data_IF_502829365914
#
_entry.id   IF_502829365914
#
_cell.length_a   1.000
_cell.length_b   1.000
_cell.length_c   1.000
_cell.angle_alpha   90.00
_cell.angle_beta   90.00
_cell.angle_gamma   90.00
#
_symmetry.space_group_name_H-M   'P 1'
#
loop_
_entity.id
_entity.type
_entity.pdbx_description
1 polymer ?
#
# COMPACT_ATOMS: atom_id res chain seq x y z
N UNK A 1 -15.70 -29.26 -43.48
CA UNK A 1 -15.48 -30.22 -43.08
C UNK A 1 -14.02 -29.60 -42.37
N UNK A 2 -14.07 -29.94 -40.85
CA UNK A 2 -13.40 -29.20 -40.24
C UNK A 2 -12.22 -31.02 -40.14
N UNK A 3 -10.95 -30.50 -40.49
CA UNK A 3 -10.13 -31.75 -41.18
C UNK A 3 -9.91 -32.13 -39.30
N UNK A 4 -10.51 -33.68 -39.21
CA UNK A 4 -9.97 -34.36 -38.23
C UNK A 4 -8.83 -34.38 -37.80
N UNK A 5 -8.50 -34.31 -36.54
CA UNK A 5 -6.86 -34.36 -36.17
C UNK A 5 -6.58 -35.73 -35.95
N UNK A 6 -5.16 -36.32 -36.11
CA UNK A 6 -4.83 -37.65 -35.77
C UNK A 6 -4.45 -37.77 -34.37
N UNK A 7 -4.61 -38.82 -33.75
CA UNK A 7 -4.44 -39.30 -32.69
C UNK A 7 -3.12 -38.94 -32.07
N UNK A 8 -2.00 -38.89 -33.00
CA UNK A 8 -0.81 -38.15 -32.39
C UNK A 8 -0.69 -36.99 -32.57
N UNK A 9 -1.37 -35.91 -33.32
CA UNK A 9 -1.39 -34.54 -33.59
C UNK A 9 -2.06 -34.42 -32.06
N UNK A 10 -3.36 -34.92 -31.54
CA UNK A 10 -3.90 -34.62 -29.96
C UNK A 10 -3.13 -34.93 -28.67
N UNK A 11 -2.30 -36.29 -28.95
CA UNK A 11 -1.02 -35.94 -27.90
C UNK A 11 -0.40 -35.12 -27.79
N UNK A 12 0.40 -34.66 -28.71
CA UNK A 12 0.85 -33.54 -29.00
C UNK A 12 0.73 -32.15 -28.48
N UNK A 13 -0.28 -31.64 -28.53
CA UNK A 13 -1.17 -30.50 -28.10
C UNK A 13 -1.40 -30.96 -27.08
N UNK A 14 -2.11 -31.79 -26.25
CA UNK A 14 -1.99 -32.43 -24.79
C UNK A 14 -0.97 -31.84 -23.85
N UNK A 15 0.23 -32.25 -24.44
CA UNK A 15 1.84 -32.10 -23.89
C UNK A 15 2.15 -30.88 -23.84
N UNK A 16 1.61 -29.86 -24.63
CA UNK A 16 1.96 -28.76 -25.11
C UNK A 16 0.78 -28.13 -24.15
N UNK A 17 -0.23 -28.32 -24.01
CA UNK A 17 -0.96 -27.50 -23.33
C UNK A 17 -0.80 -27.82 -21.54
N UNK A 18 -0.42 -29.45 -21.52
CA UNK A 18 0.06 -29.80 -19.93
C UNK A 18 1.21 -28.57 -19.55
N UNK A 19 1.93 -28.76 -20.59
CA UNK A 19 3.23 -28.12 -20.05
C UNK A 19 3.02 -26.44 -19.67
N UNK A 20 2.13 -25.70 -20.68
CA UNK A 20 1.68 -24.26 -20.59
C UNK A 20 1.05 -23.92 -19.40
N UNK A 21 -0.01 -25.16 -19.16
CA UNK A 21 -1.02 -24.70 -17.52
C UNK A 21 0.05 -25.25 -16.34
N UNK A 22 1.38 -26.11 -16.33
CA UNK A 22 2.46 -26.03 -15.46
C UNK A 22 3.15 -24.56 -15.34
N UNK A 23 3.23 -23.83 -16.47
CA UNK A 23 4.19 -22.68 -16.28
C UNK A 23 2.96 -21.43 -15.73
N UNK A 24 1.67 -21.60 -16.12
CA UNK A 24 1.18 -20.54 -15.71
C UNK A 24 0.44 -21.04 -14.05
N UNK A 25 0.93 -22.17 -13.65
CA UNK A 25 0.62 -22.37 -12.17
C UNK A 25 1.39 -22.00 -11.46
N UNK A 26 3.09 -22.32 -11.86
CA UNK A 26 4.03 -21.17 -11.59
C UNK A 26 3.80 -20.03 -10.96
N UNK A 27 3.49 -19.79 -12.05
CA UNK A 27 3.40 -18.00 -12.54
C UNK A 27 2.27 -17.09 -11.34
N UNK A 28 1.31 -18.13 -11.29
CA UNK A 28 0.02 -18.06 -10.25
C UNK A 28 0.80 -17.96 -8.68
N UNK A 29 1.13 -18.85 -8.46
CA UNK A 29 1.75 -19.41 -7.27
C UNK A 29 3.20 -18.21 -6.85
N UNK A 30 3.91 -17.96 -7.47
CA UNK A 30 4.84 -16.34 -7.62
C UNK A 30 3.67 -15.31 -6.99
N UNK A 31 2.96 -14.93 -8.22
CA UNK A 31 2.36 -13.93 -7.54
C UNK A 31 1.34 -14.17 -6.53
N UNK A 32 0.82 -15.26 -5.98
CA UNK A 32 0.11 -15.13 -4.48
C UNK A 32 1.31 -15.16 -3.47
N UNK A 33 2.62 -15.34 -3.85
CA UNK A 33 3.42 -15.12 -2.92
C UNK A 33 4.24 -13.91 -2.54
N UNK A 34 3.70 -13.47 -3.58
CA UNK A 34 4.37 -11.58 -4.03
C UNK A 34 3.44 -10.99 -3.77
N UNK A 35 1.93 -11.57 -3.40
CA UNK A 35 0.73 -10.88 -2.44
C UNK A 35 0.84 -11.19 -1.56
N UNK A 36 1.23 -11.70 -0.46
CA UNK A 36 1.46 -12.54 0.62
C UNK A 36 2.38 -11.31 1.22
N UNK A 37 3.59 -11.66 0.55
CA UNK A 37 4.87 -10.48 1.16
C UNK A 37 4.33 -9.19 0.72
N UNK A 38 3.87 -8.81 0.09
CA UNK A 38 3.16 -7.21 -0.06
C UNK A 38 2.85 -6.88 1.27
N UNK A 39 1.26 -7.50 1.43
CA UNK A 39 0.31 -7.49 2.67
C UNK A 39 1.09 -7.70 3.69
N UNK A 40 2.01 -8.93 3.98
CA UNK A 40 3.17 -8.74 5.13
C UNK A 40 3.57 -7.30 6.07
N UNK A 41 4.25 -6.85 4.55
CA UNK A 41 5.26 -5.48 4.24
C UNK A 41 3.90 -4.12 4.75
N UNK A 42 3.05 -4.51 4.43
CA UNK A 42 2.18 -3.00 5.11
C UNK A 42 1.46 -3.49 6.28
N UNK A 43 1.33 -4.68 6.44
CA UNK A 43 1.03 -4.70 8.07
C UNK A 43 1.78 -4.47 9.23
N UNK A 44 3.97 -4.71 8.68
CA UNK A 44 4.42 -4.28 9.42
C UNK A 44 4.48 -2.41 9.67
N UNK A 45 4.66 -2.17 8.34
CA UNK A 45 4.24 -0.53 8.31
C UNK A 45 3.33 -0.10 9.17
N UNK A 46 2.17 -0.15 9.24
CA UNK A 46 1.19 0.04 10.01
C UNK A 46 1.79 -0.49 11.63
N UNK A 47 2.02 -1.59 11.71
CA UNK A 47 2.15 -2.14 13.39
C UNK A 47 2.87 -0.59 13.88
N UNK A 48 3.93 -0.47 13.00
CA UNK A 48 5.25 0.47 13.52
C UNK A 48 4.85 2.16 13.68
N UNK A 49 3.75 2.14 12.26
CA UNK A 49 2.85 3.53 12.84
C UNK A 49 2.58 3.45 14.21
N UNK A 50 1.24 2.83 14.15
CA UNK A 50 0.31 2.54 15.57
C UNK A 50 1.64 2.42 16.63
N UNK A 51 2.26 1.97 16.64
CA UNK A 51 3.25 2.29 17.81
C UNK A 51 4.13 2.99 18.29
N UNK A 52 4.67 3.89 17.42
CA UNK A 52 4.95 4.98 17.56
C UNK A 52 4.11 6.34 17.60
N UNK A 53 2.64 6.20 17.48
CA UNK A 53 2.12 6.76 17.76
C UNK A 53 1.59 6.46 19.49
N UNK A 54 1.06 5.47 19.51
CA UNK A 54 0.60 5.10 20.96
C UNK A 54 1.82 6.11 22.09
N UNK A 55 3.14 5.52 21.55
CA UNK A 55 4.42 6.04 22.02
C UNK A 55 4.43 7.67 22.76
N UNK A 56 4.27 8.54 21.60
CA UNK A 56 3.76 10.11 21.78
C UNK A 56 2.67 9.98 23.01
N UNK A 57 1.79 9.28 22.55
CA UNK A 57 0.47 9.48 23.93
C UNK A 57 1.49 9.17 25.15
N UNK A 58 1.70 7.96 25.30
CA UNK A 58 2.62 7.51 26.62
C UNK A 58 3.09 8.19 27.45
N UNK A 59 4.26 9.15 26.30
CA UNK A 59 5.49 10.04 26.10
C UNK A 59 4.93 11.36 26.66
N UNK A 60 3.67 11.86 26.64
CA UNK A 60 3.06 12.79 26.94
C UNK A 60 1.64 13.03 28.18
N UNK A 61 1.69 11.24 28.36
CA UNK A 61 0.75 11.03 29.82
C UNK A 61 1.07 9.54 30.10
N UNK A 62 2.13 9.48 30.69
CA UNK A 62 3.07 8.60 31.29
C UNK A 62 1.66 7.54 32.40
N UNK A 63 0.71 8.15 32.43
CA UNK A 63 -0.77 7.27 33.55
C UNK A 63 -1.22 6.72 32.91
N UNK A 64 -0.98 6.88 31.29
CA UNK A 64 -2.02 5.84 29.90
C UNK A 64 -1.58 4.34 29.99
N UNK A 65 -0.18 4.00 30.66
CA UNK A 65 0.93 2.73 30.19
C UNK A 65 0.02 1.63 30.57
N UNK A 66 -0.14 1.87 32.03
CA UNK A 66 -0.86 0.69 32.81
C UNK A 66 -2.64 0.42 32.32
N UNK A 67 -3.21 1.41 31.96
CA UNK A 67 -4.69 1.39 31.28
C UNK A 67 -4.70 0.01 30.08
N UNK A 68 -5.40 -0.81 30.73
CA UNK A 68 -5.86 -1.80 30.02
C UNK A 68 -6.63 -0.96 28.27
N UNK A 69 -7.05 -1.92 27.41
CA UNK A 69 -7.42 -1.08 25.96
C UNK A 69 -8.78 -0.44 26.39
N UNK A 70 -9.64 -1.41 27.25
CA UNK A 70 -11.49 -0.79 27.53
C UNK A 70 -10.91 0.39 28.31
N UNK A 71 -10.04 0.79 29.20
CA UNK A 71 -10.15 1.94 29.92
C UNK A 71 -9.66 3.17 28.81
N UNK A 72 -8.31 2.62 27.91
CA UNK A 72 -7.89 3.39 27.30
C UNK A 72 -8.95 3.96 26.23
N UNK A 73 -9.74 3.09 25.45
CA UNK A 73 -10.74 3.25 24.80
C UNK A 73 -11.74 4.10 25.21
N UNK A 74 -12.40 4.00 26.47
CA UNK A 74 -13.33 5.35 27.38
C UNK A 74 -12.77 6.45 27.34
N UNK A 75 -11.22 6.57 27.61
CA UNK A 75 -10.67 7.49 27.76
C UNK A 75 -10.47 8.39 26.57
N UNK A 76 -10.23 7.88 25.28
CA UNK A 76 -10.28 8.02 24.28
C UNK A 76 -11.60 9.05 23.98
N UNK A 77 -12.42 7.87 24.12
CA UNK A 77 -13.77 8.57 23.64
C UNK A 77 -14.06 9.84 24.05
N UNK A 78 -13.75 10.04 25.73
CA UNK A 78 -14.33 11.41 26.30
C UNK A 78 -13.54 12.42 25.68
N UNK A 79 -11.65 12.21 25.51
CA UNK A 79 -11.47 13.35 24.81
C UNK A 79 -11.54 13.68 23.67
N UNK A 80 -11.73 12.91 22.65
CA UNK A 80 -11.98 13.26 21.34
C UNK A 80 -13.74 13.67 20.95
N UNK A 81 -14.40 13.22 22.68
CA UNK A 81 -15.89 13.97 22.65
C UNK A 81 -15.98 15.57 22.95
N UNK A 82 -14.87 15.82 23.19
CA UNK A 82 -14.50 17.51 23.52
C UNK A 82 -14.48 18.12 22.51
N UNK A 83 -15.22 19.57 22.13
CA UNK A 83 -15.75 19.88 20.99
C UNK A 83 -13.92 20.62 20.79
N UNK A 84 -13.11 21.02 21.47
CA UNK A 84 -12.26 21.57 21.25
C UNK A 84 -10.93 20.81 20.81
N UNK A 85 -11.01 19.60 21.48
CA UNK A 85 -10.27 18.50 20.41
C UNK A 85 -10.53 18.20 19.14
N UNK A 86 -11.70 18.28 19.15
CA UNK A 86 -12.30 17.87 17.57
C UNK A 86 -12.02 18.81 16.69
N UNK A 87 -12.20 20.72 17.18
CA UNK A 87 -11.70 21.47 16.65
C UNK A 87 -10.45 21.68 15.84
N UNK A 88 -9.11 21.05 16.87
CA UNK A 88 -7.83 20.82 16.50
C UNK A 88 -7.33 19.51 15.99
N UNK A 89 -8.48 18.09 16.25
CA UNK A 89 -8.07 17.24 15.26
C UNK A 89 -8.17 17.56 13.64
N UNK A 90 -9.76 18.35 13.33
CA UNK A 90 -10.33 19.04 12.07
C UNK A 90 -9.09 19.81 12.08
N UNK A 91 -8.59 21.12 12.17
CA UNK A 91 -7.44 21.87 12.11
C UNK A 91 -6.40 20.91 11.30
N UNK A 92 -5.83 20.42 12.45
CA UNK A 92 -4.33 19.57 11.97
C UNK A 92 -4.61 18.79 10.55
N UNK A 93 -5.74 18.03 10.39
CA UNK A 93 -6.24 17.10 9.18
C UNK A 93 -6.03 17.98 7.95
N UNK A 94 -6.76 19.44 7.70
CA UNK A 94 -6.84 20.33 7.04
C UNK A 94 -5.53 21.15 6.71
N UNK A 95 -4.68 20.86 7.80
CA UNK A 95 -3.65 21.60 7.51
C UNK A 95 -2.37 20.36 6.78
N UNK A 96 -3.02 19.58 6.84
CA UNK A 96 -1.60 18.12 6.26
C UNK A 96 -2.03 17.92 5.24
N UNK A 97 -3.36 18.29 4.70
CA UNK A 97 -3.95 18.03 3.33
C UNK A 97 -3.51 19.33 2.62
N UNK A 98 -3.55 20.54 2.75
CA UNK A 98 -2.91 21.69 2.49
C UNK A 98 -1.43 21.48 1.83
N UNK A 99 -0.63 21.28 3.05
CA UNK A 99 0.66 21.00 3.04
C UNK A 99 1.33 19.46 1.62
N UNK A 100 0.07 18.68 1.83
CA UNK A 100 0.96 17.63 0.84
C UNK A 100 0.22 18.01 -0.45
N UNK A 101 -0.70 19.05 -0.78
CA UNK A 101 -1.12 19.33 -1.96
C UNK A 101 -0.17 20.41 -2.95
N UNK A 102 0.38 21.38 -1.72
CA UNK A 102 1.36 22.29 -2.20
C UNK A 102 2.77 21.20 -2.59
N UNK A 103 3.02 20.15 -2.08
CA UNK A 103 4.19 19.40 -2.08
C UNK A 103 4.08 18.78 -3.42
N UNK A 104 3.01 18.32 -3.85
CA UNK A 104 2.98 17.94 -5.37
C UNK A 104 2.67 18.73 -6.00
N UNK A 105 2.07 20.10 -6.25
CA UNK A 105 2.16 21.61 -7.07
C UNK A 105 3.14 21.68 -6.92
N UNK A 106 4.58 21.49 -6.28
CA UNK A 106 5.57 21.83 -6.48
C UNK A 106 6.87 20.94 -7.10
N UNK A 107 5.89 19.46 -7.27
CA UNK A 107 6.74 18.54 -7.87
C UNK A 107 6.44 19.02 -8.88
N UNK A 108 4.77 18.71 -9.69
CA UNK A 108 4.74 18.99 -11.09
C UNK A 108 4.78 20.54 -11.39
N UNK A 109 5.37 21.57 -10.96
CA UNK A 109 6.39 23.00 -11.80
C UNK A 109 7.77 22.65 -11.90
N UNK A 110 8.27 21.47 -11.11
CA UNK A 110 9.92 21.33 -11.66
C UNK A 110 10.29 20.00 -11.72
N UNK A 111 9.84 19.95 -13.14
CA UNK A 111 10.86 18.98 -13.96
C UNK A 111 10.18 18.61 -15.69
N UNK A 112 10.32 19.60 -16.44
CA UNK A 112 10.36 19.06 -17.55
C UNK A 112 11.72 18.66 -18.03
N UNK A 113 12.30 17.78 -18.11
CA UNK A 113 13.31 17.65 -19.09
C UNK A 113 13.28 17.69 -20.14
N UNK A 114 14.32 18.81 -20.35
CA UNK A 114 14.14 18.97 -22.06
C UNK A 114 14.64 18.11 -22.37
N UNK A 115 14.38 17.12 -23.40
CA UNK A 115 14.60 16.64 -24.02
C UNK A 115 15.83 17.23 -25.02
N UNK A 116 17.07 17.12 -24.54
CA UNK A 116 18.03 17.22 -25.44
C UNK A 116 17.74 16.76 -26.74
N UNK A 117 17.97 17.79 -27.61
CA UNK A 117 17.47 17.50 -29.20
C UNK A 117 18.71 16.53 -29.78
N UNK A 118 18.37 15.36 -30.59
CA UNK A 118 19.04 14.82 -31.36
C UNK A 118 19.67 14.94 -32.34
N UNK A 119 19.69 16.16 -32.55
CA UNK A 119 20.26 16.32 -33.66
C UNK A 119 21.26 17.79 -33.86
N UNK A 120 22.42 17.67 -33.71
CA UNK A 120 23.75 18.09 -33.82
C UNK A 120 24.43 17.46 -34.61
N UNK A 121 24.95 17.53 -35.57
CA UNK A 121 25.53 16.86 -36.31
C UNK A 121 26.67 18.07 -36.90
N UNK A 122 27.50 18.33 -36.23
CA UNK A 122 28.69 18.84 -37.26
C UNK A 122 29.95 18.68 -36.52
#
# INVERSE_FOLDING_TARGET
MAKQKSLEQLRAEKEQVEKRLAQEQHKLERLENRKKYLEKGERQKRTHRLCNLGGTIESLAPEVKNLTRTEMTELMEHIFGLPEVQRAVRHMEITHINQANRGKELKANGTIPLHSNPNETQ
#
